data_IF_766032791440
#
_entry.id   IF_766032791440
#
_cell.length_a   1.000
_cell.length_b   1.000
_cell.length_c   1.000
_cell.angle_alpha   90.00
_cell.angle_beta   90.00
_cell.angle_gamma   90.00
#
_symmetry.space_group_name_H-M   'P 1'
#
loop_
_entity.id
_entity.type
_entity.pdbx_description
1 polymer ?
#
# COMPACT_ATOMS: atom_id res chain seq x y z
N UNK A 1 26.62 -18.33 0.03
CA UNK A 1 26.47 -17.77 -1.08
C UNK A 1 26.69 -15.88 -0.78
N UNK A 2 27.86 -15.21 -0.93
CA UNK A 2 27.78 -13.74 -0.56
C UNK A 2 27.43 -13.49 -1.21
N UNK A 3 25.38 -12.46 -0.30
CA UNK A 3 24.53 -11.58 -1.29
C UNK A 3 25.59 -10.41 -1.59
N UNK A 4 25.86 -10.22 -3.08
CA UNK A 4 26.12 -8.82 -2.94
C UNK A 4 25.16 -7.76 -3.13
N UNK A 5 25.54 -6.88 -1.73
CA UNK A 5 24.79 -6.24 -1.48
C UNK A 5 25.37 -4.71 -2.08
N UNK A 6 24.13 -4.41 -3.39
CA UNK A 6 24.62 -2.96 -4.11
C UNK A 6 25.28 -2.10 -3.38
N UNK A 7 26.33 -1.34 -3.24
CA UNK A 7 26.72 -0.45 -2.39
C UNK A 7 26.11 0.87 -2.73
N UNK A 8 25.75 2.08 -2.42
CA UNK A 8 25.60 3.47 -2.37
C UNK A 8 26.10 4.05 -4.02
N UNK A 9 27.60 3.77 -3.83
CA UNK A 9 28.45 4.08 -5.05
C UNK A 9 27.68 3.48 -6.31
N UNK A 10 27.37 2.10 -6.57
CA UNK A 10 27.36 1.16 -7.47
C UNK A 10 25.57 1.70 -7.64
N UNK A 11 24.94 1.90 -6.96
CA UNK A 11 23.60 2.50 -7.47
C UNK A 11 23.62 3.79 -7.75
N UNK A 12 24.61 4.75 -7.07
CA UNK A 12 24.63 6.19 -8.38
C UNK A 12 25.48 6.06 -9.38
N UNK A 13 26.24 5.06 -9.76
CA UNK A 13 26.74 4.86 -10.99
C UNK A 13 26.02 4.03 -12.09
N UNK A 14 24.71 3.24 -11.78
CA UNK A 14 23.46 2.85 -12.40
C UNK A 14 22.69 3.64 -12.64
N UNK A 15 22.21 4.48 -11.86
CA UNK A 15 21.34 6.01 -11.80
C UNK A 15 21.79 7.01 -13.14
N UNK A 16 23.38 6.86 -12.89
CA UNK A 16 23.91 8.11 -14.31
C UNK A 16 23.93 7.51 -14.94
N UNK A 17 23.60 6.18 -15.57
CA UNK A 17 23.85 5.12 -16.76
C UNK A 17 22.31 4.84 -17.35
N UNK A 18 21.35 5.39 -16.62
CA UNK A 18 19.82 5.18 -16.90
C UNK A 18 19.37 6.03 -17.69
N UNK A 19 18.77 5.24 -19.00
CA UNK A 19 17.79 5.98 -19.93
C UNK A 19 16.72 5.78 -20.37
N UNK A 20 15.83 6.42 -20.89
CA UNK A 20 14.35 6.11 -21.08
C UNK A 20 14.40 4.39 -22.02
N UNK A 21 15.24 4.80 -22.92
CA UNK A 21 15.70 3.62 -23.74
C UNK A 21 16.38 2.06 -22.92
N UNK A 22 16.90 2.62 -21.92
CA UNK A 22 17.49 1.57 -20.64
C UNK A 22 17.39 1.95 -19.11
N UNK A 23 15.85 2.09 -19.08
CA UNK A 23 15.88 2.79 -17.35
C UNK A 23 16.07 1.28 -16.41
N UNK A 24 17.00 2.23 -15.28
CA UNK A 24 17.25 1.50 -14.24
C UNK A 24 15.84 0.81 -13.34
N UNK A 25 15.57 -0.40 -13.24
CA UNK A 25 14.24 -0.86 -12.18
C UNK A 25 14.55 -0.71 -10.39
N UNK A 26 13.81 -0.10 -9.98
CA UNK A 26 14.18 -0.02 -8.34
C UNK A 26 13.98 -1.31 -7.59
N UNK A 27 12.83 -1.83 -7.84
CA UNK A 27 12.69 -3.41 -7.08
C UNK A 27 11.90 -4.41 -8.65
N UNK A 28 12.55 -5.62 -7.83
CA UNK A 28 11.99 -6.80 -8.81
C UNK A 28 10.40 -7.19 -8.50
N UNK A 29 9.43 -6.92 -9.77
CA UNK A 29 7.86 -7.02 -8.78
C UNK A 29 7.67 -5.57 -9.03
N UNK A 30 8.27 -4.59 -8.72
CA UNK A 30 7.40 -3.01 -8.59
C UNK A 30 7.95 -2.45 -9.98
N UNK A 31 7.03 -2.23 -11.09
CA UNK A 31 7.37 -1.71 -12.02
C UNK A 31 7.14 -0.22 -12.13
N UNK A 32 8.14 0.36 -11.20
CA UNK A 32 8.81 1.26 -10.42
C UNK A 32 10.13 1.37 -11.10
N UNK A 33 10.49 2.34 -12.14
CA UNK A 33 11.83 2.69 -12.85
C UNK A 33 12.10 4.10 -12.82
N UNK A 34 13.54 4.25 -12.71
CA UNK A 34 14.11 5.93 -13.06
C UNK A 34 14.76 5.66 -14.83
N UNK A 35 14.56 6.85 -15.66
CA UNK A 35 14.47 6.99 -16.67
C UNK A 35 15.92 7.77 -16.91
N UNK A 36 16.94 8.24 -15.80
CA UNK A 36 17.93 8.93 -16.02
C UNK A 36 17.45 10.75 -15.67
N UNK A 37 15.91 10.35 -16.30
CA UNK A 37 15.58 11.93 -15.58
C UNK A 37 14.18 11.88 -14.67
N UNK A 38 13.34 10.84 -14.43
CA UNK A 38 12.25 10.98 -13.43
C UNK A 38 12.03 9.18 -12.95
N UNK A 39 11.37 9.30 -11.73
CA UNK A 39 11.02 8.04 -11.34
C UNK A 39 9.58 8.24 -12.34
N UNK A 40 9.44 6.99 -12.61
CA UNK A 40 8.18 6.59 -13.59
C UNK A 40 7.59 5.21 -12.58
N UNK A 41 6.06 5.08 -12.36
CA UNK A 41 5.10 3.91 -12.12
C UNK A 41 4.59 3.21 -13.53
N UNK A 42 5.03 2.17 -13.38
CA UNK A 42 4.42 1.67 -14.94
C UNK A 42 3.03 1.17 -14.73
N UNK A 43 1.87 0.97 -15.40
CA UNK A 43 1.19 0.10 -15.61
C UNK A 43 0.41 0.81 -14.35
N UNK A 44 -0.25 1.51 -13.92
CA UNK A 44 -0.89 2.18 -12.25
C UNK A 44 -1.75 2.07 -12.99
N UNK A 45 -2.77 1.08 -12.30
CA UNK A 45 -4.84 1.13 -12.11
C UNK A 45 -5.34 2.72 -12.08
N UNK A 46 -6.40 2.49 -13.33
CA UNK A 46 -6.97 4.27 -13.15
C UNK A 46 -7.68 4.45 -11.38
N UNK A 47 -7.48 5.69 -10.95
CA UNK A 47 -7.43 6.21 -9.73
C UNK A 47 -8.77 6.42 -9.08
N UNK A 48 -10.11 6.71 -10.46
CA UNK A 48 -11.39 6.80 -9.66
C UNK A 48 -12.17 5.12 -9.95
N UNK A 49 -11.51 4.16 -10.07
CA UNK A 49 -12.52 2.49 -9.75
C UNK A 49 -12.50 2.48 -8.38
N UNK A 50 -13.96 3.00 -8.15
CA UNK A 50 -14.03 2.63 -6.91
C UNK A 50 -14.94 1.34 -7.06
N UNK A 51 -13.92 0.61 -6.30
CA UNK A 51 -13.80 -0.62 -5.72
C UNK A 51 -14.79 -1.25 -4.78
N UNK A 52 -15.94 -0.02 -4.33
CA UNK A 52 -16.40 -0.47 -3.35
C UNK A 52 -17.55 -0.89 -4.03
N UNK A 53 -17.98 -0.69 -4.97
CA UNK A 53 -19.22 -0.68 -6.08
C UNK A 53 -19.25 -1.56 -6.73
N UNK A 54 -17.95 -2.67 -6.74
CA UNK A 54 -17.94 -3.29 -8.18
C UNK A 54 -18.83 -4.86 -7.27
N UNK A 55 -20.08 -5.49 -8.04
CA UNK A 55 -20.64 -6.31 -7.73
C UNK A 55 -19.84 -7.18 -8.44
N UNK A 56 -18.98 -8.62 -7.66
CA UNK A 56 -18.47 -9.56 -8.24
C UNK A 56 -19.51 -10.40 -8.97
N UNK A 57 -20.64 -11.01 -8.47
CA UNK A 57 -21.27 -11.51 -9.02
C UNK A 57 -21.89 -11.13 -10.13
N UNK A 58 -21.73 -10.10 -10.84
CA UNK A 58 -22.19 -9.34 -12.10
C UNK A 58 -21.36 -10.14 -13.10
N UNK A 59 -20.24 -9.79 -12.59
CA UNK A 59 -18.77 -10.67 -13.40
C UNK A 59 -18.82 -12.13 -13.90
N UNK A 60 -19.67 -12.95 -12.93
CA UNK A 60 -20.29 -14.34 -13.29
C UNK A 60 -20.73 -14.68 -14.98
N UNK A 61 -21.60 -13.97 -14.90
CA UNK A 61 -22.69 -13.82 -15.87
C UNK A 61 -22.78 -13.82 -17.18
N UNK A 62 -22.01 -12.84 -17.54
CA UNK A 62 -21.34 -12.70 -19.25
C UNK A 62 -20.38 -13.42 -19.33
N UNK A 63 -19.74 -14.60 -19.96
CA UNK A 63 -19.17 -15.19 -20.23
C UNK A 63 -18.11 -14.95 -21.63
N UNK A 64 -18.87 -14.27 -22.18
CA UNK A 64 -18.36 -13.64 -23.80
C UNK A 64 -17.33 -12.59 -23.61
N UNK A 65 -17.59 -11.28 -22.30
CA UNK A 65 -17.22 -10.03 -22.16
C UNK A 65 -15.39 -10.76 -21.83
N UNK A 66 -14.47 -9.92 -22.60
CA UNK A 66 -13.24 -10.19 -22.77
C UNK A 66 -12.98 -8.96 -21.97
N UNK A 67 -12.45 -9.08 -20.79
CA UNK A 67 -12.04 -7.92 -19.87
C UNK A 67 -10.59 -7.79 -20.43
N UNK A 68 -10.64 -6.69 -20.92
CA UNK A 68 -8.86 -6.32 -21.19
C UNK A 68 -8.40 -5.67 -19.79
N UNK A 69 -7.93 -6.23 -18.66
CA UNK A 69 -7.31 -5.99 -17.49
C UNK A 69 -6.89 -4.78 -17.47
N UNK A 70 -6.14 -4.56 -19.00
CA UNK A 70 -4.79 -3.49 -18.77
C UNK A 70 -5.56 -2.30 -19.22
N UNK A 71 -6.77 -2.58 -19.84
CA UNK A 71 -7.95 -1.36 -20.42
C UNK A 71 -7.70 0.06 -18.97
N UNK A 72 -6.88 1.36 -19.44
CA UNK A 72 -7.21 2.21 -18.22
C UNK A 72 -5.88 2.28 -17.44
N UNK A 73 -4.81 1.32 -17.19
CA UNK A 73 -3.69 1.42 -17.05
C UNK A 73 -2.65 2.51 -17.44
N UNK A 74 -2.26 3.47 -16.65
CA UNK A 74 -1.45 4.22 -17.37
C UNK A 74 -0.24 4.74 -16.39
N UNK A 75 0.76 5.25 -17.24
CA UNK A 75 2.01 5.30 -16.45
C UNK A 75 2.00 6.57 -15.47
N UNK A 76 2.50 6.60 -14.25
CA UNK A 76 2.36 7.94 -13.32
C UNK A 76 4.13 8.37 -13.14
N UNK A 77 3.91 9.69 -13.51
CA UNK A 77 5.28 10.20 -12.97
C UNK A 77 5.59 10.93 -11.71
N UNK A 78 6.45 10.30 -10.84
CA UNK A 78 6.04 10.31 -9.44
C UNK A 78 7.07 11.59 -9.10
N UNK A 79 6.78 12.70 -9.49
CA UNK A 79 7.07 14.09 -9.17
C UNK A 79 8.06 14.19 -7.97
N UNK A 80 9.06 14.56 -7.18
CA UNK A 80 10.01 15.23 -5.95
C UNK A 80 10.04 14.15 -5.34
N UNK A 81 9.76 12.44 -5.76
CA UNK A 81 10.79 11.38 -5.14
C UNK A 81 12.15 11.83 -5.38
N UNK A 82 12.47 11.11 -4.16
CA UNK A 82 13.67 10.83 -4.07
C UNK A 82 14.03 9.53 -4.11
N UNK A 83 15.15 8.81 -5.45
CA UNK A 83 15.47 7.42 -5.90
C UNK A 83 16.57 7.34 -4.86
N UNK A 84 16.77 7.74 -3.67
CA UNK A 84 18.09 7.45 -2.82
C UNK A 84 17.35 7.13 -1.63
N UNK A 85 16.49 7.03 -1.31
CA UNK A 85 15.63 6.78 -0.33
C UNK A 85 14.13 6.24 -0.25
N UNK A 86 13.97 6.24 -1.79
CA UNK A 86 13.13 5.21 -2.41
C UNK A 86 13.03 3.59 -1.91
N UNK A 87 12.01 3.21 -0.75
CA UNK A 87 12.21 1.84 -0.46
C UNK A 87 11.18 1.11 -0.93
N UNK A 88 10.33 -0.01 -1.34
CA UNK A 88 9.43 -0.39 -0.79
C UNK A 88 9.05 -0.99 0.23
N UNK A 89 7.85 -0.95 0.62
CA UNK A 89 7.07 -1.37 1.49
C UNK A 89 6.04 -2.57 0.97
N UNK A 90 5.32 -2.65 0.20
CA UNK A 90 5.08 -3.93 -0.47
C UNK A 90 4.84 -4.13 -2.11
N UNK A 91 3.99 -4.77 -2.44
CA UNK A 91 3.60 -4.41 -3.91
C UNK A 91 2.34 -3.12 -4.59
N UNK A 92 1.92 -2.95 -3.90
CA UNK A 92 1.58 -1.35 -4.29
C UNK A 92 1.87 -0.07 -3.75
N UNK A 93 2.71 -0.19 -2.35
CA UNK A 93 3.24 0.97 -1.97
C UNK A 93 5.00 1.23 -1.73
N UNK A 94 5.37 2.07 -1.67
CA UNK A 94 6.49 2.73 -2.09
C UNK A 94 6.49 3.51 -0.49
N UNK A 95 7.75 4.34 -0.26
CA UNK A 95 7.60 5.33 0.34
C UNK A 95 9.03 5.38 0.32
N UNK A 96 9.52 7.00 -0.01
CA UNK A 96 10.98 7.80 0.26
C UNK A 96 10.91 8.42 1.76
N UNK A 97 11.84 9.60 2.28
CA UNK A 97 11.52 9.90 3.61
C UNK A 97 10.50 11.08 3.28
N UNK A 98 9.78 11.58 2.33
CA UNK A 98 9.05 12.66 2.03
C UNK A 98 7.83 12.18 2.07
N UNK A 99 7.56 10.92 1.31
CA UNK A 99 5.78 11.06 0.40
C UNK A 99 5.39 9.06 0.75
N UNK A 100 4.52 8.66 1.02
CA UNK A 100 4.23 7.92 0.80
C UNK A 100 3.68 7.63 -0.54
N UNK A 101 3.59 6.60 -1.89
CA UNK A 101 3.19 6.11 -2.79
C UNK A 101 2.36 5.00 -2.56
N UNK A 102 0.80 4.83 -3.19
CA UNK A 102 0.03 4.11 -3.50
C UNK A 102 -0.15 3.90 -4.98
N UNK A 103 0.18 2.76 -5.37
CA UNK A 103 -0.03 2.53 -7.00
C UNK A 103 0.00 3.57 -7.91
N UNK A 104 1.52 4.40 -7.62
CA UNK A 104 1.73 5.66 -8.48
C UNK A 104 0.95 7.01 -8.15
N UNK A 105 0.07 6.62 -6.81
CA UNK A 105 -0.14 8.09 -6.59
C UNK A 105 0.50 8.61 -4.84
N UNK A 106 0.89 9.64 -5.38
CA UNK A 106 1.72 10.61 -3.65
C UNK A 106 0.63 10.58 -3.14
N UNK A 107 0.77 10.13 -1.83
CA UNK A 107 -0.12 10.45 -0.67
C UNK A 107 -0.08 11.32 0.32
N UNK A 108 -0.29 12.88 0.25
CA UNK A 108 0.31 13.99 1.00
C UNK A 108 -0.12 13.73 2.72
N UNK A 109 0.83 14.15 3.32
CA UNK A 109 0.77 14.18 4.74
C UNK A 109 0.75 13.17 5.83
N UNK A 110 1.00 12.15 5.06
CA UNK A 110 1.64 10.46 5.28
C UNK A 110 3.21 11.05 5.56
N UNK A 111 3.54 10.66 7.10
CA UNK A 111 5.37 11.00 7.04
C UNK A 111 5.82 9.74 5.95
N UNK A 112 6.50 9.47 5.26
CA UNK A 112 7.12 8.55 4.22
C UNK A 112 8.28 8.20 5.40
N UNK A 113 9.00 9.43 5.92
CA UNK A 113 10.26 8.53 6.39
C UNK A 113 9.85 7.16 7.86
N UNK A 114 8.86 7.79 8.39
CA UNK A 114 8.05 6.63 9.54
C UNK A 114 7.45 5.80 8.59
N UNK A 115 6.83 5.79 7.90
CA UNK A 115 5.82 4.68 6.85
C UNK A 115 6.85 3.50 7.14
N UNK A 116 5.79 2.75 7.82
CA UNK A 116 5.95 1.10 7.62
C UNK A 116 4.75 -0.03 7.78
N UNK A 117 4.56 -1.21 7.19
CA UNK A 117 3.94 -1.85 7.15
C UNK A 117 3.94 -2.95 9.14
N UNK A 118 2.88 -3.51 9.62
CA UNK A 118 2.92 -3.90 10.92
C UNK A 118 4.11 -5.33 10.67
N UNK A 119 3.51 -6.19 9.84
CA UNK A 119 4.59 -7.27 9.39
C UNK A 119 4.82 -7.27 8.19
N UNK A 120 5.55 -8.56 8.05
CA UNK A 120 6.15 -9.12 6.48
C UNK A 120 5.45 -9.36 5.25
N UNK A 121 4.09 -9.93 6.38
CA UNK A 121 3.22 -10.46 5.64
C UNK A 121 2.59 -9.86 4.10
N UNK A 122 2.39 -10.70 2.99
CA UNK A 122 2.65 -10.24 1.42
C UNK A 122 0.70 -9.57 1.70
N UNK A 123 0.24 -10.29 2.68
CA UNK A 123 -0.99 -9.99 2.85
C UNK A 123 -1.40 -8.90 3.94
N UNK A 124 -0.35 -8.40 4.70
CA UNK A 124 -0.43 -7.21 5.45
C UNK A 124 -1.33 -6.23 5.29
N UNK A 125 -2.45 -5.65 6.07
CA UNK A 125 -3.24 -4.50 6.11
C UNK A 125 -3.32 -3.56 6.34
N UNK A 126 -2.59 -3.87 7.96
CA UNK A 126 -2.06 -2.77 8.96
C UNK A 126 -0.99 -1.79 8.57
N UNK A 127 -0.50 -0.51 8.25
CA UNK A 127 0.45 0.49 8.03
C UNK A 127 0.41 1.52 8.97
N UNK A 128 1.41 1.67 9.59
CA UNK A 128 1.44 3.53 10.31
C UNK A 128 2.61 4.22 9.70
N UNK A 129 2.87 5.16 10.52
CA UNK A 129 3.60 6.28 10.55
C UNK A 129 3.47 6.94 11.83
N UNK A 130 4.75 7.40 12.11
CA UNK A 130 4.80 8.36 13.65
C UNK A 130 3.84 8.95 14.25
N UNK A 131 2.84 9.14 12.90
CA UNK A 131 1.62 10.64 13.72
C UNK A 131 0.33 9.25 13.25
N UNK A 132 0.12 8.49 12.74
CA UNK A 132 -1.35 7.79 12.58
C UNK A 132 -1.05 6.05 12.53
N UNK A 133 -2.39 5.76 12.19
CA UNK A 133 -2.66 4.22 11.91
C UNK A 133 -3.57 4.17 10.75
N UNK A 134 -2.80 3.22 9.75
CA UNK A 134 -3.74 2.82 8.47
C UNK A 134 -4.14 1.85 8.25
N UNK A 135 -5.27 1.72 7.34
CA UNK A 135 -5.99 0.18 7.36
C UNK A 135 -5.77 0.12 5.48
N UNK A 136 -4.99 -0.46 4.64
CA UNK A 136 -6.07 -1.23 3.24
C UNK A 136 -7.19 -1.74 3.28
N UNK A 137 -7.78 -0.93 2.59
CA UNK A 137 -9.28 -1.04 2.60
C UNK A 137 -9.79 -0.77 1.16
N UNK A 138 -10.63 -1.84 0.07
CA UNK A 138 -10.87 -1.55 -1.19
C UNK A 138 -9.53 -0.89 -2.16
N UNK A 139 -8.48 -1.56 -2.07
CA UNK A 139 -7.27 -1.16 -2.71
C UNK A 139 -6.35 0.68 -2.22
N UNK A 140 -7.07 1.03 -1.25
CA UNK A 140 -6.86 2.43 -1.03
C UNK A 140 -6.32 2.30 0.59
N UNK A 141 -5.61 3.38 1.15
CA UNK A 141 -4.96 3.22 2.63
C UNK A 141 -5.90 4.07 3.08
N UNK A 142 -6.37 3.43 3.91
CA UNK A 142 -7.05 4.83 4.77
C UNK A 142 -6.54 4.74 6.70
N UNK A 143 -6.73 5.87 6.79
CA UNK A 143 -6.42 6.43 8.12
C UNK A 143 -7.51 6.31 8.93
N UNK A 144 -7.21 4.92 10.11
CA UNK A 144 -7.98 4.77 11.27
C UNK A 144 -7.95 5.89 12.30
N UNK A 145 -8.88 6.83 12.16
CA UNK A 145 -9.27 7.31 13.44
C UNK A 145 -9.14 7.47 14.91
N UNK A 146 -8.80 7.94 15.82
CA UNK A 146 -8.31 7.76 16.92
C UNK A 146 -7.51 6.50 17.41
N UNK A 147 -7.05 5.98 16.68
CA UNK A 147 -5.85 4.73 16.75
C UNK A 147 -5.23 5.77 17.08
N UNK A 148 -4.01 4.96 18.58
CA UNK A 148 -2.56 5.77 18.91
C UNK A 148 -1.84 4.98 18.01
N UNK A 149 -1.18 5.45 17.54
CA UNK A 149 0.09 4.76 16.89
C UNK A 149 1.08 4.22 17.40
N UNK A 150 1.02 4.79 18.59
CA UNK A 150 2.44 4.82 19.87
C UNK A 150 2.08 2.93 20.21
N UNK A 151 1.37 2.53 20.19
CA UNK A 151 0.74 1.51 21.27
C UNK A 151 0.46 0.43 20.16
N UNK A 152 -0.47 0.96 19.20
CA UNK A 152 -0.84 0.04 17.85
C UNK A 152 -0.48 -1.30 18.12
N UNK A 153 -0.70 -2.90 17.87
CA UNK A 153 -0.32 -3.40 17.54
C UNK A 153 -0.93 -4.67 16.83
N UNK A 154 -0.23 -5.13 15.59
CA UNK A 154 -1.35 -6.96 15.18
C UNK A 154 -1.47 -7.64 15.88
N UNK A 155 -2.53 -7.54 16.06
CA UNK A 155 -2.77 -9.73 16.85
C UNK A 155 -3.30 -11.03 16.48
N UNK A 156 -3.84 -10.47 15.24
CA UNK A 156 -4.02 -11.85 14.07
C UNK A 156 -4.02 -11.20 12.79
N UNK A 157 -4.70 -11.94 11.80
CA UNK A 157 -4.85 -11.36 10.45
C UNK A 157 -5.40 -10.18 10.38
N UNK A 158 -6.68 -9.88 10.94
CA UNK A 158 -7.71 -8.89 10.48
C UNK A 158 -7.69 -8.25 11.55
N UNK A 159 -7.02 -8.53 12.76
CA UNK A 159 -6.96 -8.13 14.19
C UNK A 159 -5.88 -7.09 14.83
N UNK A 160 -5.99 -6.04 15.57
CA UNK A 160 -5.18 -5.29 16.15
C UNK A 160 -5.72 -4.75 17.21
N UNK A 161 -5.07 -4.05 18.20
CA UNK A 161 -5.56 -3.48 19.82
C UNK A 161 -4.30 -2.46 19.81
N UNK A 162 -4.61 -1.28 20.13
CA UNK A 162 -4.25 -0.13 21.32
C UNK A 162 -4.00 0.10 22.28
N UNK A 163 -3.44 1.13 22.93
CA UNK A 163 -3.86 0.88 24.80
C UNK A 163 -5.62 1.03 24.74
N UNK A 164 -6.26 1.55 23.94
CA UNK A 164 -7.83 1.73 24.03
C UNK A 164 -8.83 1.68 23.33
N UNK A 165 -8.60 0.98 22.28
CA UNK A 165 -9.54 0.04 21.64
C UNK A 165 -8.61 -1.28 20.76
N UNK A 166 -9.47 -2.24 20.31
CA UNK A 166 -9.80 -3.32 19.54
C UNK A 166 -10.32 -3.18 18.44
N UNK A 167 -9.70 -3.53 17.51
CA UNK A 167 -9.66 -3.06 15.69
C UNK A 167 -10.10 -4.68 14.99
N UNK A 168 -10.99 -4.71 13.94
CA UNK A 168 -11.61 -5.35 13.38
C UNK A 168 -11.72 -4.90 12.12
N UNK A 169 -11.15 -5.75 11.10
CA UNK A 169 -11.24 -5.53 9.64
C UNK A 169 -12.42 -6.58 9.32
N UNK A 170 -13.33 -6.60 8.93
CA UNK A 170 -14.46 -7.24 8.39
C UNK A 170 -14.32 -7.27 6.75
N UNK A 171 -14.72 -7.87 6.49
CA UNK A 171 -15.34 -7.62 4.52
C UNK A 171 -15.22 -6.39 3.89
N UNK A 172 -16.44 -5.62 4.76
CA UNK A 172 -16.56 -4.26 4.55
C UNK A 172 -16.74 -3.18 5.40
N UNK A 173 -16.46 -3.56 6.65
CA UNK A 173 -16.31 -2.44 7.84
C UNK A 173 -15.40 -2.70 8.84
N UNK A 174 -14.62 -1.16 8.93
CA UNK A 174 -13.74 -1.77 10.13
C UNK A 174 -15.01 -0.82 11.65
N UNK A 175 -14.34 -1.98 12.43
CA UNK A 175 -14.88 -1.92 14.03
C UNK A 175 -14.33 -1.63 14.80
N UNK A 176 -14.65 -0.85 16.10
CA UNK A 176 -13.71 -0.27 16.79
C UNK A 176 -14.14 -0.48 18.30
N UNK A 177 -14.48 -1.85 18.80
CA UNK A 177 -15.09 -2.19 20.27
C UNK A 177 -14.04 -2.06 21.16
N UNK A 178 -14.84 -1.23 22.48
CA UNK A 178 -13.39 -0.76 23.18
C UNK A 178 -13.35 -1.68 24.24
N UNK A 179 -14.06 -2.85 24.31
CA UNK A 179 -13.72 -3.92 24.58
C UNK A 179 -13.97 -5.40 24.01
N UNK A 180 -13.40 -6.59 24.09
CA UNK A 180 -13.26 -7.58 23.86
C UNK A 180 -14.97 -8.31 23.76
N UNK A 181 -15.74 -7.86 25.09
CA UNK A 181 -17.27 -8.22 25.32
C UNK A 181 -18.27 -7.45 24.13
N UNK A 182 -17.69 -6.18 23.63
CA UNK A 182 -17.97 -5.64 23.22
C UNK A 182 -18.12 -6.17 21.31
N UNK A 183 -16.97 -6.62 20.80
CA UNK A 183 -16.70 -7.21 19.97
C UNK A 183 -17.10 -8.72 19.50
N UNK A 184 -17.63 -9.27 21.23
CA UNK A 184 -18.32 -10.42 20.60
C UNK A 184 -19.77 -10.03 20.09
N UNK A 185 -20.44 -9.03 21.12
CA UNK A 185 -22.00 -8.21 20.70
C UNK A 185 -21.85 -7.88 19.16
N UNK A 186 -21.01 -7.04 18.86
CA UNK A 186 -20.59 -7.29 17.42
C UNK A 186 -20.94 -8.60 16.43
N UNK A 187 -19.75 -9.09 16.51
CA UNK A 187 -19.91 -11.18 16.28
C UNK A 187 -21.53 -11.84 16.32
N UNK A 188 -22.00 -11.45 17.56
CA UNK A 188 -23.22 -12.26 17.43
C UNK A 188 -24.63 -11.20 16.71
N UNK A 189 -24.38 -9.96 16.84
CA UNK A 189 -25.28 -8.97 15.86
C UNK A 189 -25.35 -8.98 14.49
N UNK A 190 -24.20 -9.83 14.27
CA UNK A 190 -23.79 -10.54 12.02
C UNK A 190 -24.15 -12.02 12.15
N UNK A 191 -24.37 -12.36 12.89
CA UNK A 191 -24.74 -13.97 12.71
C UNK A 191 -26.39 -14.63 12.36
N UNK A 192 -27.30 -13.27 13.36
CA UNK A 192 -29.24 -13.28 13.48
C UNK A 192 -29.14 -12.65 12.49
#
# INVERSE_FOLDING_TARGET
MKTNRMTEKDFQEHLSKATPSKPFLFFNRVNCIYDGSKIIWRGCPPENVDKSNLDLNALQSHPDFTIDFMKGYEDRILEDVDPFSLRKINWRLLADVRYVIQDGIILKGIDGASFRSLSKSPREIFFKDKKAVYVEKFGKLKKIDNADPETFKKIGFSYAKDKNHFFVKMSNFLVYPKTIRSMYAVFCMMIL
#
